data_IF_911298079515
#
_entry.id   IF_911298079515
#
_cell.length_a   1.000
_cell.length_b   1.000
_cell.length_c   1.000
_cell.angle_alpha   90.00
_cell.angle_beta   90.00
_cell.angle_gamma   90.00
#
_symmetry.space_group_name_H-M   'P 1'
#
loop_
_entity.id
_entity.type
_entity.pdbx_description
1 polymer ?
#
# COMPACT_ATOMS: atom_id res chain seq x y z
N UNK A 1 -11.58 4.80 -14.99
CA UNK A 1 -13.00 5.24 -14.32
C UNK A 1 -13.08 3.96 -13.29
N UNK A 2 -12.07 3.08 -13.12
CA UNK A 2 -12.39 2.07 -11.94
C UNK A 2 -11.93 2.62 -10.94
N UNK A 3 -10.62 2.96 -10.74
CA UNK A 3 -9.64 3.77 -10.12
C UNK A 3 -10.21 5.19 -9.23
N UNK A 4 -11.21 5.78 -10.15
CA UNK A 4 -11.54 7.06 -9.71
C UNK A 4 -13.00 6.40 -8.88
N UNK A 5 -13.98 5.71 -9.38
CA UNK A 5 -15.10 4.71 -8.10
C UNK A 5 -14.52 4.55 -6.85
N UNK A 6 -13.30 3.79 -6.72
CA UNK A 6 -12.89 3.73 -5.52
C UNK A 6 -12.08 4.90 -4.62
N UNK A 7 -11.78 5.68 -5.42
CA UNK A 7 -11.21 6.93 -4.83
C UNK A 7 -12.63 7.96 -3.92
N UNK A 8 -13.72 7.66 -4.54
CA UNK A 8 -14.49 8.61 -4.44
C UNK A 8 -15.51 7.47 -3.06
N UNK A 9 -15.64 6.36 -3.17
CA UNK A 9 -16.04 5.28 -2.00
C UNK A 9 -15.10 5.31 -0.87
N UNK A 10 -13.88 5.52 -1.17
CA UNK A 10 -12.65 5.72 0.29
C UNK A 10 -13.09 7.43 0.68
N UNK A 11 -13.41 8.43 -0.55
CA UNK A 11 -13.71 9.75 0.39
C UNK A 11 -14.50 9.95 1.30
N UNK A 12 -15.77 9.25 0.52
CA UNK A 12 -17.25 9.08 1.72
C UNK A 12 -17.27 8.20 2.99
N UNK A 13 -16.11 7.15 2.95
CA UNK A 13 -16.00 6.30 3.94
C UNK A 13 -15.73 7.32 4.56
N UNK A 14 -14.34 7.83 4.25
CA UNK A 14 -13.52 8.70 5.41
C UNK A 14 -14.74 10.14 5.99
N UNK A 15 -15.22 10.34 4.93
CA UNK A 15 -15.96 11.53 5.02
C UNK A 15 -17.31 11.29 6.41
N UNK A 16 -17.62 10.66 6.09
CA UNK A 16 -18.67 10.10 7.36
C UNK A 16 -18.32 9.44 8.41
N UNK A 17 -17.03 8.77 8.69
CA UNK A 17 -16.61 8.15 9.84
C UNK A 17 -16.01 9.25 10.81
N UNK A 18 -15.23 10.26 10.19
CA UNK A 18 -14.41 11.26 11.14
C UNK A 18 -15.68 12.21 11.73
N UNK A 19 -17.02 12.32 11.72
CA UNK A 19 -17.78 13.38 12.39
C UNK A 19 -18.07 12.47 13.68
N UNK A 20 -18.67 11.19 13.09
CA UNK A 20 -19.43 9.98 14.25
C UNK A 20 -18.53 9.77 14.53
N UNK A 21 -16.70 9.35 15.11
CA UNK A 21 -16.22 9.03 15.74
C UNK A 21 -15.72 10.48 16.66
N UNK A 22 -15.64 11.31 16.28
CA UNK A 22 -15.37 12.90 16.92
C UNK A 22 -16.61 12.92 18.38
N UNK A 23 -17.86 13.12 17.63
CA UNK A 23 -19.48 13.13 18.19
C UNK A 23 -19.14 11.96 19.57
N UNK A 24 -18.82 10.92 18.85
CA UNK A 24 -18.81 9.79 19.99
C UNK A 24 -17.97 10.03 21.32
N UNK A 25 -16.57 10.69 20.82
CA UNK A 25 -15.63 10.79 22.01
C UNK A 25 -15.98 12.05 23.12
N UNK A 26 -16.73 12.89 22.52
CA UNK A 26 -16.92 13.97 22.99
C UNK A 26 -17.91 14.05 23.85
N UNK A 27 -19.34 13.49 23.01
CA UNK A 27 -20.65 13.43 23.70
C UNK A 27 -20.77 12.84 24.99
N UNK A 28 -20.10 12.27 25.80
CA UNK A 28 -19.58 11.37 27.32
C UNK A 28 -19.20 12.59 28.06
N UNK A 29 -18.67 13.65 27.59
CA UNK A 29 -18.31 14.69 28.48
C UNK A 29 -18.74 16.27 28.68
N UNK A 30 -18.16 16.48 29.95
CA UNK A 30 -18.79 17.78 30.76
C UNK A 30 -18.54 18.60 29.51
N UNK A 31 -19.24 19.93 29.46
CA UNK A 31 -18.66 21.07 28.54
C UNK A 31 -17.91 21.74 28.86
N UNK A 32 -17.41 21.67 29.86
CA UNK A 32 -16.24 22.39 30.15
C UNK A 32 -14.69 21.64 29.70
N UNK A 33 -14.80 20.25 29.53
CA UNK A 33 -13.94 19.68 29.13
C UNK A 33 -13.73 19.70 27.92
N UNK A 34 -14.55 19.85 26.81
CA UNK A 34 -14.95 19.85 25.56
C UNK A 34 -13.63 20.17 24.25
N UNK A 35 -13.66 21.13 25.04
CA UNK A 35 -11.59 22.13 24.09
C UNK A 35 -10.74 21.11 24.76
N UNK A 36 -10.63 20.83 25.62
CA UNK A 36 -9.38 19.59 26.09
C UNK A 36 -9.33 18.45 25.34
N UNK A 37 -10.13 17.83 25.39
CA UNK A 37 -10.76 16.72 24.40
C UNK A 37 -10.64 17.15 23.12
N UNK A 38 -11.20 18.09 22.42
CA UNK A 38 -10.69 17.68 20.98
C UNK A 38 -9.51 18.06 20.65
N UNK A 39 -8.34 18.75 21.60
CA UNK A 39 -6.95 18.79 21.09
C UNK A 39 -6.10 17.89 21.83
N UNK A 40 -6.95 17.12 22.30
CA UNK A 40 -6.14 15.40 23.04
C UNK A 40 -6.47 14.53 21.61
N UNK A 41 -7.70 15.30 20.73
CA UNK A 41 -8.54 14.07 20.17
C UNK A 41 -7.39 14.23 18.51
N UNK A 42 -7.28 15.65 17.91
CA UNK A 42 -6.48 16.09 17.19
C UNK A 42 -4.82 15.36 17.62
N UNK A 43 -4.52 15.80 18.20
CA UNK A 43 -3.15 15.26 18.85
C UNK A 43 -2.88 13.99 18.45
N UNK A 44 -3.64 12.77 18.97
CA UNK A 44 -3.44 11.93 18.58
C UNK A 44 -4.08 11.25 17.09
N UNK A 45 -4.61 12.19 16.31
CA UNK A 45 -4.79 11.81 15.31
C UNK A 45 -3.66 12.40 14.48
N UNK A 46 -2.57 13.63 14.47
CA UNK A 46 -1.98 14.09 13.89
C UNK A 46 -0.36 12.61 14.36
N UNK A 47 -0.51 12.18 15.07
CA UNK A 47 0.53 11.31 15.55
C UNK A 47 0.40 10.46 15.54
N UNK A 48 -0.66 9.53 14.97
CA UNK A 48 -1.46 8.15 14.34
C UNK A 48 -1.07 8.45 12.69
N UNK A 49 -1.60 9.76 12.32
CA UNK A 49 -0.91 9.97 11.04
C UNK A 49 0.55 10.00 10.28
N UNK A 50 1.34 10.44 11.31
CA UNK A 50 2.47 10.49 11.60
C UNK A 50 3.40 9.30 11.24
N UNK A 51 2.99 8.41 12.03
CA UNK A 51 3.34 7.07 12.69
C UNK A 51 3.45 6.13 11.80
N UNK A 52 1.41 6.28 11.24
CA UNK A 52 0.94 4.86 10.25
C UNK A 52 1.55 5.60 8.98
N UNK A 53 1.80 6.51 8.58
CA UNK A 53 2.55 6.62 7.09
C UNK A 53 3.70 6.23 7.48
N UNK A 54 5.13 6.38 8.21
CA UNK A 54 6.04 5.58 8.28
C UNK A 54 5.82 4.16 8.06
N UNK A 55 4.91 4.06 9.66
CA UNK A 55 5.00 2.59 9.36
C UNK A 55 5.00 1.91 7.80
N UNK A 56 3.76 1.96 7.24
CA UNK A 56 3.40 1.69 5.87
C UNK A 56 4.65 1.77 4.85
N UNK A 57 5.61 2.83 5.04
CA UNK A 57 6.37 2.78 3.86
C UNK A 57 7.51 1.47 4.13
N UNK A 58 7.88 1.94 5.39
CA UNK A 58 9.05 0.97 5.88
C UNK A 58 8.39 -0.74 5.43
N UNK A 59 6.77 -0.80 5.57
CA UNK A 59 6.61 -2.05 5.68
C UNK A 59 6.59 -2.17 4.29
N UNK A 60 5.93 -1.63 2.73
CA UNK A 60 5.63 -1.81 2.09
C UNK A 60 7.21 -2.04 1.39
N UNK A 61 8.15 -1.35 1.77
CA UNK A 61 9.73 -1.63 1.26
C UNK A 61 10.17 -2.57 1.24
N UNK A 62 10.06 -3.09 2.80
CA UNK A 62 10.52 -4.86 2.99
C UNK A 62 9.66 -5.80 2.43
N UNK A 63 8.44 -5.52 1.92
CA UNK A 63 7.81 -6.26 1.53
C UNK A 63 8.49 -6.54 -0.51
N UNK A 64 7.81 -4.95 -0.57
CA UNK A 64 8.79 -5.04 -1.95
C UNK A 64 10.13 -5.67 -1.94
N UNK A 65 10.82 -5.58 -0.95
CA UNK A 65 12.28 -6.11 -1.16
C UNK A 65 12.23 -7.52 -0.96
N UNK A 66 11.44 -8.05 -0.35
CA UNK A 66 11.50 -9.87 -0.02
C UNK A 66 10.67 -10.11 -1.55
N UNK A 67 9.93 -10.01 -1.76
CA UNK A 67 9.12 -10.21 -3.46
C UNK A 67 10.42 -9.99 -4.13
N UNK A 68 11.33 -9.32 -5.00
CA UNK A 68 12.09 -8.83 -5.52
C UNK A 68 13.38 -9.84 -5.37
N UNK A 69 13.80 -9.65 -4.05
CA UNK A 69 14.80 -11.06 -3.73
C UNK A 69 14.15 -12.37 -4.33
N UNK A 70 13.07 -12.59 -4.09
CA UNK A 70 12.66 -14.01 -4.39
C UNK A 70 11.82 -14.09 -6.30
N UNK A 71 11.96 -13.00 -6.51
CA UNK A 71 11.89 -12.89 -8.31
C UNK A 71 13.05 -13.09 -8.97
N UNK A 72 14.34 -12.34 -8.44
CA UNK A 72 15.47 -12.64 -8.77
C UNK A 72 16.19 -13.38 -8.81
N UNK A 73 15.94 -14.61 -7.62
CA UNK A 73 16.49 -15.96 -6.92
C UNK A 73 16.12 -16.48 -7.78
N UNK A 74 14.97 -16.84 -8.87
CA UNK A 74 14.46 -17.66 -9.68
C UNK A 74 14.85 -16.90 -11.59
N UNK A 75 15.33 -15.30 -11.76
CA UNK A 75 15.87 -15.39 -12.82
C UNK A 75 17.58 -16.19 -12.93
N UNK A 76 17.35 -17.41 -13.16
CA UNK A 76 18.93 -17.92 -13.64
C UNK A 76 19.02 -18.61 -14.53
N UNK A 77 20.01 -18.67 -15.34
CA UNK A 77 19.81 -18.91 -17.07
C UNK A 77 19.30 -20.39 -17.55
N UNK A 78 18.65 -21.29 -16.47
CA UNK A 78 18.01 -22.08 -16.78
C UNK A 78 16.31 -21.66 -17.17
N UNK A 79 16.25 -20.66 -16.31
CA UNK A 79 14.47 -20.31 -16.71
C UNK A 79 14.31 -19.80 -18.38
N UNK A 80 13.87 -20.76 -18.44
CA UNK A 80 13.25 -20.31 -20.38
C UNK A 80 12.14 -19.05 -20.26
N UNK A 81 11.95 -18.63 -19.32
CA UNK A 81 10.48 -17.63 -19.42
C UNK A 81 11.42 -16.16 -19.69
N UNK A 82 12.07 -16.50 -18.47
CA UNK A 82 13.14 -15.10 -18.59
C UNK A 82 14.01 -14.85 -19.52
N UNK A 83 15.09 -15.80 -20.18
CA UNK A 83 15.77 -15.69 -21.70
C UNK A 83 15.06 -15.20 -22.79
N UNK A 84 13.70 -16.51 -22.63
CA UNK A 84 12.60 -15.69 -24.02
C UNK A 84 12.30 -14.54 -23.95
N UNK A 85 11.76 -13.94 -22.64
CA UNK A 85 11.75 -12.43 -22.48
C UNK A 85 12.47 -11.43 -22.37
N UNK A 86 13.70 -11.46 -22.34
CA UNK A 86 15.08 -11.09 -22.55
C UNK A 86 15.33 -11.05 -24.17
N UNK A 87 14.68 -12.03 -25.05
CA UNK A 87 15.20 -12.30 -25.93
C UNK A 87 14.40 -10.99 -27.08
N UNK A 88 13.07 -11.51 -26.83
CA UNK A 88 12.23 -10.64 -27.01
C UNK A 88 12.08 -9.23 -27.19
N UNK A 89 12.47 -8.61 -25.27
CA UNK A 89 13.01 -6.94 -25.22
C UNK A 89 13.80 -6.67 -25.99
N UNK A 90 15.11 -7.56 -26.53
CA UNK A 90 16.56 -7.48 -27.36
C UNK A 90 16.04 -7.21 -29.05
N UNK A 91 14.98 -7.84 -28.67
CA UNK A 91 14.54 -7.50 -30.44
C UNK A 91 13.92 -6.06 -30.91
N UNK A 92 13.08 -6.00 -30.29
CA UNK A 92 12.04 -4.73 -29.93
C UNK A 92 13.26 -3.46 -29.92
N UNK A 93 14.56 -3.83 -29.34
CA UNK A 93 15.40 -2.62 -28.94
C UNK A 93 15.85 -2.30 -30.23
N UNK A 94 16.30 -3.79 -30.83
CA UNK A 94 16.67 -4.02 -32.27
C UNK A 94 15.97 -2.66 -33.46
N UNK A 95 14.96 -3.37 -32.88
CA UNK A 95 13.88 -2.60 -34.00
C UNK A 95 14.17 -0.92 -33.95
N UNK A 96 14.13 -0.87 -32.77
CA UNK A 96 14.29 0.72 -32.17
C UNK A 96 15.36 1.70 -32.55
N UNK A 97 16.53 0.95 -33.34
CA UNK A 97 17.75 1.75 -33.77
C UNK A 97 18.96 1.41 -32.23
N UNK A 98 18.62 0.84 -31.29
CA UNK A 98 19.22 0.48 -30.32
C UNK A 98 20.37 -0.42 -30.86
N UNK A 99 21.56 0.07 -30.57
CA UNK A 99 23.31 -0.54 -30.78
C UNK A 99 23.32 -2.32 -30.07
N UNK A 100 24.08 -2.90 -30.58
CA UNK A 100 23.70 -4.17 -30.11
C UNK A 100 24.27 -4.80 -28.76
N UNK A 101 25.34 -3.87 -28.64
CA UNK A 101 25.95 -3.72 -26.95
C UNK A 101 25.30 -3.28 -26.42
N UNK A 102 24.93 -2.18 -26.65
CA UNK A 102 23.78 -1.65 -25.43
C UNK A 102 22.72 -2.26 -25.25
N UNK A 103 21.43 -3.48 -26.50
CA UNK A 103 20.48 -4.08 -26.41
C UNK A 103 20.97 -4.92 -25.00
N UNK A 104 21.98 -5.78 -24.59
CA UNK A 104 21.92 -6.34 -23.53
C UNK A 104 21.51 -5.47 -21.99
N UNK A 105 22.14 -4.87 -22.47
CA UNK A 105 22.05 -3.86 -20.56
C UNK A 105 20.75 -3.21 -20.37
N UNK A 106 20.30 -2.74 -21.58
CA UNK A 106 18.98 -2.23 -21.69
C UNK A 106 18.05 -3.34 -21.22
N UNK A 107 17.92 -4.46 -21.84
CA UNK A 107 16.73 -5.36 -21.68
C UNK A 107 17.26 -6.13 -20.23
N UNK A 108 17.95 -5.78 -19.35
CA UNK A 108 18.87 -6.57 -18.51
C UNK A 108 18.25 -5.35 -17.29
N UNK A 109 18.14 -4.25 -17.60
CA UNK A 109 17.61 -3.50 -16.89
C UNK A 109 16.19 -3.14 -16.84
N UNK A 110 15.35 -3.49 -17.97
CA UNK A 110 14.00 -3.39 -18.15
C UNK A 110 13.46 -4.76 -17.39
N UNK A 111 14.28 -5.85 -17.65
CA UNK A 111 13.78 -7.22 -16.45
C UNK A 111 13.80 -6.89 -15.11
N UNK A 112 14.89 -5.73 -14.55
CA UNK A 112 15.07 -5.48 -13.28
C UNK A 112 13.69 -4.47 -12.83
N UNK A 113 13.52 -3.68 -13.74
CA UNK A 113 12.01 -2.56 -13.76
C UNK A 113 10.81 -3.81 -13.66
N UNK A 114 10.49 -4.65 -14.29
CA UNK A 114 9.67 -5.81 -14.17
C UNK A 114 9.13 -6.12 -12.95
N UNK A 115 10.70 -6.63 -12.50
CA UNK A 115 10.55 -7.33 -11.56
C UNK A 115 10.20 -6.64 -10.01
N UNK A 116 10.75 -5.20 -9.95
CA UNK A 116 10.63 -4.35 -9.51
C UNK A 116 9.14 -3.93 -9.21
N UNK A 117 8.54 -3.45 -10.24
CA UNK A 117 7.25 -3.40 -10.48
C UNK A 117 6.01 -4.45 -9.68
N UNK A 118 6.51 -5.50 -10.28
CA UNK A 118 5.17 -6.85 -9.84
C UNK A 118 5.96 -6.93 -8.44
N UNK A 119 6.96 -7.61 -8.01
CA UNK A 119 7.35 -7.01 -6.66
C UNK A 119 6.01 -6.12 -5.99
N UNK A 120 6.75 -4.68 -6.16
CA UNK A 120 5.62 -4.01 -5.59
C UNK A 120 4.29 -3.73 -5.58
N UNK A 121 3.85 -4.11 -6.53
CA UNK A 121 2.57 -4.45 -6.46
C UNK A 121 1.95 -5.63 -5.85
N UNK A 122 2.97 -6.55 -5.28
CA UNK A 122 2.57 -7.93 -4.00
C UNK A 122 2.40 -7.12 -3.10
N UNK A 123 3.96 -6.53 -2.50
CA UNK A 123 4.14 -5.73 -1.61
C UNK A 123 2.48 -4.94 -1.00
N UNK A 124 1.83 -4.28 -2.12
CA UNK A 124 1.06 -3.54 -2.30
C UNK A 124 -0.62 -4.25 -1.41
N UNK A 125 -0.29 -5.43 -2.37
CA UNK A 125 -1.23 -6.56 -1.43
C UNK A 125 -1.61 -7.24 -0.49
N UNK A 126 -0.03 -7.61 0.20
CA UNK A 126 0.23 -8.13 1.57
C UNK A 126 -0.09 -7.25 2.29
N UNK A 127 0.02 -5.70 2.27
CA UNK A 127 0.05 -4.43 3.16
C UNK A 127 -2.06 -4.25 3.09
N UNK A 128 -2.48 -4.42 1.73
CA UNK A 128 -4.34 -4.63 1.98
C UNK A 128 -4.60 -5.79 2.97
N UNK A 129 -3.98 -7.01 2.97
CA UNK A 129 -4.60 -7.73 3.93
C UNK A 129 -4.09 -7.60 5.12
N UNK A 130 -3.09 -6.73 5.08
CA UNK A 130 -2.97 -6.21 6.77
C UNK A 130 -4.26 -5.93 6.99
N UNK A 131 -3.96 -4.21 6.28
CA UNK A 131 -4.98 -3.23 7.15
C UNK A 131 -6.86 -4.25 6.68
N UNK A 132 -7.00 -4.90 6.21
CA UNK A 132 -8.52 -6.06 6.22
C UNK A 132 -8.48 -6.81 7.37
N UNK A 133 -7.61 -7.33 8.55
CA UNK A 133 -7.09 -8.16 9.32
C UNK A 133 -7.26 -6.39 10.73
N UNK A 134 -6.72 -5.50 10.15
CA UNK A 134 -6.61 -4.55 11.26
C UNK A 134 -7.66 -4.24 11.51
N UNK A 135 -8.69 -3.79 10.10
CA UNK A 135 -10.45 -3.51 10.37
C UNK A 135 -10.76 -4.30 11.01
N UNK A 136 -11.00 -5.38 10.56
CA UNK A 136 -11.51 -7.06 11.42
C UNK A 136 -11.76 -7.04 12.70
N UNK A 137 -10.27 -6.81 13.41
CA UNK A 137 -10.29 -6.61 14.67
C UNK A 137 -10.72 -5.52 15.37
N UNK A 138 -10.80 -4.86 14.80
CA UNK A 138 -11.48 -3.58 15.20
C UNK A 138 -12.81 -3.19 15.05
N UNK A 139 -13.30 -4.36 14.69
CA UNK A 139 -14.69 -4.35 14.76
C UNK A 139 -15.49 -4.96 16.10
N UNK A 140 -14.45 -5.71 16.52
CA UNK A 140 -14.72 -6.67 18.20
C UNK A 140 -14.90 -5.53 18.87
N UNK A 141 -14.34 -4.58 19.38
CA UNK A 141 -14.89 -3.67 20.67
C UNK A 141 -15.87 -2.85 19.77
N UNK A 142 -16.21 -2.80 18.46
CA UNK A 142 -16.96 -1.52 18.31
C UNK A 142 -18.08 -2.40 18.70
N UNK A 143 -18.35 -3.32 18.16
CA UNK A 143 -19.66 -4.52 18.34
C UNK A 143 -19.80 -4.44 20.49
N UNK A 144 -18.52 -4.64 21.13
CA UNK A 144 -19.17 -4.17 22.84
C UNK A 144 -19.53 -2.80 23.08
N UNK A 145 -19.14 -1.89 22.31
CA UNK A 145 -19.42 -0.76 23.07
C UNK A 145 -21.32 -0.18 22.36
N UNK A 146 -22.43 -1.27 21.85
CA UNK A 146 -23.22 -1.15 21.40
C UNK A 146 -24.10 -0.71 23.05
N UNK A 147 -24.75 -0.06 23.07
CA UNK A 147 -25.16 0.35 24.29
C UNK A 147 -27.00 -0.81 24.58
N UNK A 148 -26.75 -1.67 25.50
CA UNK A 148 -28.00 -2.54 25.76
C UNK A 148 -29.12 -1.63 25.84
N UNK A 149 -29.90 -1.47 25.35
CA UNK A 149 -31.12 -0.84 25.28
C UNK A 149 -32.00 -1.76 26.21
#
# INVERSE_FOLDING_TARGET
LFMMGFAILLRLGMGINNPFVAKAAISSLPVSKIEQATTTLNFFRLLGTSLGTTVWVVFLEMRTHMHSNSFTATQNGSNETSLSFLLEVRRVFGEMGISSVSQELSSLNYLGKVIYYQSNSLGFQDGFLIFAAIFAIAIIPAIFMVPKK
#
